data_IF_836785539530
#
_entry.id   IF_836785539530
#
_cell.length_a   1.000
_cell.length_b   1.000
_cell.length_c   1.000
_cell.angle_alpha   90.00
_cell.angle_beta   90.00
_cell.angle_gamma   90.00
#
_symmetry.space_group_name_H-M   'P 1'
#
loop_
_entity.id
_entity.type
_entity.pdbx_description
1 polymer ?
#
# COMPACT_ATOMS: atom_id res chain seq x y z
N UNK A 1 -2.91 -13.93 19.66
CA UNK A 1 -3.40 -13.39 18.31
C UNK A 1 -1.90 -13.84 17.03
N UNK A 2 -2.36 -13.79 16.17
CA UNK A 2 -1.33 -14.13 15.01
C UNK A 2 -1.00 -13.21 14.66
N UNK A 3 -0.08 -13.32 13.80
CA UNK A 3 1.03 -12.49 13.05
C UNK A 3 0.59 -11.79 12.08
N UNK A 4 -0.52 -12.44 11.63
CA UNK A 4 -1.26 -11.43 10.47
C UNK A 4 -1.74 -10.24 11.64
N UNK A 5 -2.86 -10.72 12.52
CA UNK A 5 -3.22 -9.63 13.20
C UNK A 5 -2.50 -8.83 14.15
N UNK A 6 -1.23 -9.05 14.60
CA UNK A 6 -0.21 -7.88 14.12
C UNK A 6 0.22 -7.21 14.07
N UNK A 7 0.34 -7.55 12.26
CA UNK A 7 0.70 -6.77 11.57
C UNK A 7 0.06 -5.93 10.71
N UNK A 8 -1.30 -6.47 11.09
CA UNK A 8 -2.65 -5.20 10.72
C UNK A 8 -2.59 -4.10 11.98
N UNK A 9 -2.37 -4.49 13.03
CA UNK A 9 -2.52 -3.42 14.04
C UNK A 9 -1.44 -2.49 14.05
N UNK A 10 -0.09 -2.88 13.43
CA UNK A 10 1.30 -2.29 13.04
C UNK A 10 0.89 -1.56 12.37
N UNK A 11 0.19 -1.82 10.98
CA UNK A 11 -0.05 -0.81 9.84
C UNK A 11 -1.19 0.17 10.08
N UNK A 12 -2.49 -0.45 11.18
CA UNK A 12 -3.22 0.31 11.54
C UNK A 12 -2.53 1.54 12.28
N UNK A 13 -1.88 1.49 13.59
CA UNK A 13 -1.00 2.74 14.35
C UNK A 13 -0.06 3.57 13.58
N UNK A 14 0.56 2.94 12.22
CA UNK A 14 1.61 4.21 11.58
C UNK A 14 0.20 4.45 10.49
N UNK A 15 -0.87 4.43 10.36
CA UNK A 15 -1.25 5.36 9.76
C UNK A 15 -2.00 6.08 10.77
N UNK A 16 -2.33 5.69 12.29
CA UNK A 16 -2.83 7.04 13.05
C UNK A 16 -1.84 7.86 13.22
N UNK A 17 -0.18 7.77 13.41
CA UNK A 17 0.58 8.06 13.19
C UNK A 17 0.55 9.01 12.86
N UNK A 18 0.40 8.92 11.55
CA UNK A 18 0.65 9.67 10.18
C UNK A 18 -0.41 10.40 9.92
N UNK A 19 -1.39 10.72 10.77
CA UNK A 19 -2.80 11.21 10.88
C UNK A 19 -3.58 11.03 9.58
N UNK A 20 -3.41 9.88 8.86
CA UNK A 20 -3.94 9.40 7.26
C UNK A 20 -5.46 8.57 8.22
N UNK A 21 -6.16 8.82 7.08
CA UNK A 21 -7.72 8.09 7.66
C UNK A 21 -7.33 6.95 7.10
N UNK A 22 -8.31 5.75 7.96
CA UNK A 22 -8.63 4.49 7.35
C UNK A 22 -9.97 3.59 7.48
N UNK A 23 -9.93 2.78 7.08
CA UNK A 23 -11.15 1.87 7.56
C UNK A 23 -10.32 0.59 7.64
N UNK A 24 -10.48 0.20 8.91
CA UNK A 24 -9.64 -1.10 9.33
C UNK A 24 -10.21 -2.30 8.65
N UNK A 25 -11.35 -2.52 7.67
CA UNK A 25 -11.50 -4.12 7.55
C UNK A 25 -10.78 -3.90 5.44
N UNK A 26 -10.72 -2.63 5.37
CA UNK A 26 -10.49 -2.62 4.03
C UNK A 26 -8.69 -2.54 4.25
N UNK A 27 -8.08 -1.94 5.07
CA UNK A 27 -6.99 -2.75 5.44
C UNK A 27 -6.34 -3.30 5.83
N UNK A 28 -7.31 -4.65 6.66
CA UNK A 28 -7.10 -6.11 6.87
C UNK A 28 -7.33 -6.69 5.47
N UNK A 29 -8.27 -6.69 4.68
CA UNK A 29 -8.45 -7.03 3.34
C UNK A 29 -7.30 -7.24 2.41
N UNK A 30 -6.39 -5.22 2.62
CA UNK A 30 -5.56 -5.62 1.46
C UNK A 30 -4.46 -6.07 2.46
N UNK A 31 -4.23 -6.34 3.52
CA UNK A 31 -2.74 -6.52 3.88
C UNK A 31 -2.78 -8.33 3.62
N UNK A 32 -4.44 -8.79 3.85
CA UNK A 32 -4.45 -10.34 3.68
C UNK A 32 -4.08 -10.66 1.91
N UNK A 33 -4.40 -10.09 0.98
CA UNK A 33 -4.01 -9.98 -0.68
C UNK A 33 -2.63 -10.02 -0.60
N UNK A 34 -1.84 -9.61 0.43
CA UNK A 34 -0.70 -9.35 0.12
C UNK A 34 0.37 -10.63 0.50
N UNK A 35 -0.39 -11.76 0.77
CA UNK A 35 -0.03 -13.20 1.12
C UNK A 35 1.28 -13.30 2.13
N UNK A 36 2.02 -13.85 1.80
CA UNK A 36 3.49 -13.92 3.04
C UNK A 36 4.51 -12.47 2.96
N UNK A 37 3.86 -11.96 2.14
CA UNK A 37 5.26 -10.73 1.83
C UNK A 37 5.23 -9.50 2.94
N UNK A 38 4.15 -9.74 3.83
CA UNK A 38 4.54 -8.77 4.79
C UNK A 38 5.28 -9.05 6.17
N UNK A 39 5.69 -10.68 6.09
CA UNK A 39 6.73 -11.23 6.89
C UNK A 39 8.01 -10.97 6.33
N UNK A 40 8.25 -10.62 4.92
CA UNK A 40 9.32 -10.52 4.99
C UNK A 40 9.64 -9.24 5.01
N UNK A 41 11.54 -8.76 5.50
CA UNK A 41 11.49 -7.53 5.76
C UNK A 41 12.41 -6.94 4.31
N UNK A 42 12.44 -7.67 3.06
CA UNK A 42 12.32 -6.58 2.02
C UNK A 42 11.31 -6.45 1.09
N UNK A 43 10.23 -7.26 1.09
CA UNK A 43 8.87 -7.21 0.60
C UNK A 43 7.84 -6.16 1.59
N UNK A 44 7.84 -5.87 2.86
CA UNK A 44 7.10 -5.21 3.50
C UNK A 44 6.97 -4.19 3.29
N UNK A 45 7.86 -3.61 2.90
CA UNK A 45 7.99 -2.07 2.94
C UNK A 45 8.21 -1.82 1.33
N UNK A 46 8.21 -0.73 0.78
CA UNK A 46 8.21 0.47 -0.48
C UNK A 46 9.03 1.51 -0.28
N UNK A 47 10.69 1.14 -1.38
CA UNK A 47 11.34 2.35 -1.43
C UNK A 47 10.89 3.65 -2.63
N UNK A 48 10.27 4.66 -1.43
CA UNK A 48 9.95 5.65 -2.58
C UNK A 48 10.94 6.54 -3.11
N UNK A 49 11.85 6.00 -3.63
CA UNK A 49 13.10 6.79 -4.05
C UNK A 49 13.29 5.64 -5.33
N UNK A 50 13.40 4.49 -5.21
CA UNK A 50 13.42 3.24 -6.07
C UNK A 50 12.43 3.39 -7.15
N UNK A 51 13.07 3.74 -8.17
CA UNK A 51 12.10 3.32 -9.26
C UNK A 51 11.93 2.18 -9.70
N UNK A 52 12.73 1.14 -9.83
CA UNK A 52 12.24 -0.36 -10.07
C UNK A 52 11.38 -0.76 -8.66
N UNK A 53 11.31 -0.54 -7.91
CA UNK A 53 10.41 -0.35 -6.23
C UNK A 53 9.11 0.30 -6.87
N UNK A 54 8.75 1.39 -7.19
CA UNK A 54 8.04 1.93 -7.70
C UNK A 54 6.95 1.24 -8.95
N UNK A 55 7.75 1.03 -10.18
CA UNK A 55 7.49 0.40 -11.14
C UNK A 55 6.53 -0.88 -10.54
N UNK A 56 7.35 -1.84 -9.80
CA UNK A 56 6.72 -3.11 -9.52
C UNK A 56 5.18 -2.34 -8.84
N UNK A 57 5.19 -1.90 -8.59
CA UNK A 57 4.21 -1.34 -7.70
C UNK A 57 2.99 -0.88 -8.89
N UNK A 58 3.51 0.30 -9.63
CA UNK A 58 2.61 0.08 -10.90
C UNK A 58 2.01 -0.89 -11.87
N UNK A 59 3.25 -2.16 -12.20
CA UNK A 59 2.59 -3.12 -12.67
C UNK A 59 1.91 -4.09 -12.18
N UNK A 60 2.21 -4.49 -11.18
CA UNK A 60 1.92 -5.81 -10.69
C UNK A 60 0.14 -5.25 -9.76
N UNK A 61 0.28 -4.03 -9.08
CA UNK A 61 -0.79 -3.66 -8.35
C UNK A 61 -1.70 -3.06 -8.88
N UNK A 62 -1.31 -1.76 -9.70
CA UNK A 62 -2.40 -0.75 -10.57
C UNK A 62 -2.52 -1.98 -11.48
N UNK A 63 -1.78 -2.01 -12.48
CA UNK A 63 -2.13 -2.74 -13.69
C UNK A 63 -3.10 -3.85 -13.82
N UNK A 64 -2.02 -5.14 -13.09
CA UNK A 64 -2.58 -6.65 -12.88
C UNK A 64 -4.11 -6.57 -11.53
N UNK A 65 -3.56 -6.31 -10.47
CA UNK A 65 -4.43 -6.45 -9.42
C UNK A 65 -5.60 -5.46 -9.54
N UNK A 66 -5.57 -4.42 -9.91
CA UNK A 66 -6.82 -3.31 -10.37
C UNK A 66 -7.09 -2.91 -11.34
N UNK A 67 -6.81 -3.66 -12.36
CA UNK A 67 -7.13 -3.69 -13.94
C UNK A 67 -7.26 -1.89 -14.76
N UNK A 68 -6.30 -1.13 -14.24
CA UNK A 68 -5.97 0.15 -14.90
C UNK A 68 -5.17 0.12 -15.64
N UNK A 69 -5.42 0.92 -16.62
CA UNK A 69 -4.50 1.33 -17.84
C UNK A 69 -3.31 2.26 -17.57
N UNK A 70 -1.92 1.28 -18.04
CA UNK A 70 -0.83 2.62 -18.20
C UNK A 70 -1.14 3.63 -18.32
N UNK A 71 -0.40 4.52 -17.89
CA UNK A 71 -0.33 6.00 -17.99
C UNK A 71 -0.25 6.81 -16.96
N UNK A 72 0.11 7.75 -17.56
CA UNK A 72 0.85 9.26 -16.20
C UNK A 72 0.27 9.27 -14.78
N UNK A 73 -1.20 8.94 -14.89
CA UNK A 73 -2.30 9.50 -14.03
C UNK A 73 -1.80 8.00 -12.92
N UNK A 74 -1.13 6.55 -13.27
CA UNK A 74 -0.79 5.95 -12.34
C UNK A 74 0.67 6.31 -11.41
N UNK A 75 1.75 6.94 -11.95
CA UNK A 75 2.76 7.52 -11.85
C UNK A 75 2.71 8.74 -10.57
N UNK A 76 1.73 9.61 -11.10
CA UNK A 76 1.24 10.38 -10.12
C UNK A 76 0.03 10.31 -8.92
N UNK A 77 -0.06 9.51 -8.93
CA UNK A 77 -1.16 9.02 -7.95
C UNK A 77 -0.25 7.87 -6.98
N UNK A 78 0.98 7.42 -7.95
CA UNK A 78 1.92 6.78 -6.16
C UNK A 78 2.82 7.62 -6.08
N UNK A 79 3.21 8.87 -6.51
CA UNK A 79 4.11 9.92 -5.85
C UNK A 79 3.18 10.71 -4.99
N UNK A 80 1.82 10.98 -5.57
CA UNK A 80 0.88 11.34 -4.18
C UNK A 80 1.25 10.64 -3.09
N UNK A 81 0.67 9.30 -2.73
CA UNK A 81 0.83 8.53 -2.10
C UNK A 81 2.03 8.41 -1.05
N UNK A 82 3.13 8.59 -1.54
CA UNK A 82 4.28 8.57 -1.23
C UNK A 82 4.75 10.06 -0.58
N UNK A 83 4.80 11.18 -1.03
CA UNK A 83 4.20 12.17 -0.42
C UNK A 83 3.14 12.42 0.82
N UNK A 84 2.26 11.84 0.75
CA UNK A 84 1.53 11.50 1.68
C UNK A 84 1.67 10.80 3.01
N UNK A 85 2.39 9.83 3.02
CA UNK A 85 3.20 9.11 3.98
C UNK A 85 4.75 9.63 4.75
N UNK A 86 5.12 10.34 3.33
CA UNK A 86 6.18 11.17 3.97
C UNK A 86 7.44 10.49 2.97
N UNK A 87 8.21 11.27 2.44
CA UNK A 87 9.23 11.07 1.31
C UNK A 87 10.42 10.35 2.14
N UNK A 88 10.90 11.15 3.23
CA UNK A 88 12.12 10.51 3.94
C UNK A 88 11.46 9.17 5.08
N UNK A 89 10.33 8.76 5.28
CA UNK A 89 9.68 7.76 5.90
C UNK A 89 10.37 6.69 5.30
N UNK A 90 11.06 5.60 5.96
CA UNK A 90 11.59 4.68 5.61
C UNK A 90 10.55 3.42 5.70
N UNK A 91 9.65 3.62 6.69
CA UNK A 91 8.61 2.53 6.99
C UNK A 91 7.75 2.47 6.15
N UNK A 92 7.85 3.10 4.83
CA UNK A 92 6.51 2.79 3.76
C UNK A 92 6.17 1.23 3.43
N UNK A 93 5.20 1.20 4.33
CA UNK A 93 4.18 -0.48 4.21
C UNK A 93 3.92 -0.87 3.13
N UNK A 94 3.98 -1.45 2.45
CA UNK A 94 3.37 -2.26 1.09
C UNK A 94 2.02 -1.64 1.29
N UNK A 95 1.53 -2.76 2.39
CA UNK A 95 0.06 -2.90 2.68
C UNK A 95 -0.71 -1.11 2.80
N UNK A 96 0.55 -0.27 3.57
CA UNK A 96 -0.28 0.98 3.54
C UNK A 96 -0.23 1.81 2.26
N UNK A 97 0.82 1.29 1.45
CA UNK A 97 0.90 1.83 0.03
C UNK A 97 -0.57 1.63 -0.83
N UNK A 98 -0.49 0.22 -0.62
CA UNK A 98 -1.51 -0.58 -1.86
C UNK A 98 -3.17 0.24 -1.26
N UNK A 99 -3.26 0.24 0.45
CA UNK A 99 -4.52 0.79 0.79
C UNK A 99 -4.75 2.03 -0.14
N UNK A 100 -3.77 2.61 0.03
CA UNK A 100 -3.89 4.54 -0.53
C UNK A 100 -4.11 4.22 -1.84
N UNK A 101 -3.42 3.77 -2.34
CA UNK A 101 -3.70 3.63 -3.87
C UNK A 101 -4.93 3.22 -4.18
N UNK A 102 -5.36 1.97 -3.90
CA UNK A 102 -6.93 1.24 -3.83
C UNK A 102 -8.01 2.47 -3.80
N UNK A 103 -7.98 2.76 -2.60
CA UNK A 103 -8.89 4.47 -2.40
C UNK A 103 -8.74 5.43 -3.57
N UNK A 104 -7.71 5.87 -3.97
CA UNK A 104 -7.11 6.69 -4.86
C UNK A 104 -7.56 6.57 -5.45
N UNK A 105 -8.06 5.47 -6.09
CA UNK A 105 -8.60 5.43 -7.79
C UNK A 105 -10.03 4.50 -7.57
N UNK A 106 -10.40 4.57 -6.28
CA UNK A 106 -12.06 3.71 -5.96
C UNK A 106 -11.98 2.17 -6.55
N UNK A 107 -10.95 1.72 -6.20
CA UNK A 107 -11.19 0.02 -6.32
C UNK A 107 -11.71 -0.46 -5.18
N UNK A 108 -11.53 -0.40 -4.50
CA UNK A 108 -12.05 -1.06 -2.63
C UNK A 108 -13.33 -1.84 -2.75
N UNK A 109 -13.52 -2.03 -3.60
CA UNK A 109 -14.77 -3.26 -3.91
C UNK A 109 -13.79 -4.36 -4.38
N UNK A 110 -12.55 -4.22 -4.82
CA UNK A 110 -11.93 -5.45 -5.39
C UNK A 110 -11.30 -6.62 -3.86
N UNK A 111 -11.62 -5.99 -2.89
CA UNK A 111 -11.13 -6.48 -1.69
C UNK A 111 -12.63 -6.79 -0.65
N UNK A 112 -13.77 -6.43 -1.45
CA UNK A 112 -15.01 -6.80 -0.57
C UNK A 112 -15.52 -8.12 -1.08
#
# INVERSE_FOLDING_TARGET
MSKFDEKVAQYSKFMDDKGLKYDADLLKAVTKGLGPSIYKRDAETVSGSDAKELATVKNNFLIKKLGLTDGPKLDEAIAKVVEAIGKSERSKYRAVVYYMLAVEFGKESIYS
#
